data_IF_284423774689
#
_entry.id   IF_284423774689
#
_cell.length_a   1.000
_cell.length_b   1.000
_cell.length_c   1.000
_cell.angle_alpha   90.00
_cell.angle_beta   90.00
_cell.angle_gamma   90.00
#
_symmetry.space_group_name_H-M   'P 1'
#
loop_
_entity.id
_entity.type
_entity.pdbx_description
1 polymer ?
#
# COMPACT_ATOMS: atom_id res chain seq x y z
N UNK A 1 60.94 -0.56 -13.97
CA UNK A 1 59.74 0.15 -14.35
C UNK A 1 58.63 0.02 -13.60
N UNK A 2 58.37 0.38 -12.94
CA UNK A 2 57.46 0.60 -11.41
C UNK A 2 56.84 1.89 -11.54
N UNK A 3 55.47 2.12 -12.05
CA UNK A 3 54.60 2.94 -12.15
C UNK A 3 53.74 3.19 -11.00
N UNK A 4 54.13 4.49 -9.77
CA UNK A 4 53.20 4.32 -8.36
C UNK A 4 52.46 4.95 -9.34
N UNK A 5 50.95 4.89 -9.39
CA UNK A 5 49.79 5.99 -9.35
C UNK A 5 49.62 6.55 -7.99
N UNK A 6 50.28 7.42 -7.50
CA UNK A 6 49.39 8.03 -6.77
C UNK A 6 48.13 8.84 -6.85
N UNK A 7 46.83 7.92 -6.53
CA UNK A 7 45.82 8.40 -6.58
C UNK A 7 45.26 9.25 -4.80
N UNK A 8 45.44 10.60 -5.01
CA UNK A 8 45.41 11.39 -3.72
C UNK A 8 43.78 11.48 -3.56
N UNK A 9 43.06 10.83 -3.31
CA UNK A 9 41.88 10.98 -2.92
C UNK A 9 41.23 11.46 -1.56
N UNK A 10 41.89 12.90 -1.44
CA UNK A 10 40.81 13.19 -0.05
C UNK A 10 39.73 13.99 -0.11
N UNK A 11 38.68 13.03 -1.06
CA UNK A 11 37.24 13.61 -0.67
C UNK A 11 36.76 13.25 0.83
N UNK A 12 36.78 13.65 1.82
CA UNK A 12 35.81 13.87 2.54
C UNK A 12 34.32 13.10 2.31
N UNK A 13 33.69 12.01 2.62
CA UNK A 13 32.48 11.53 2.16
C UNK A 13 31.41 12.70 2.82
N UNK A 14 31.83 13.67 3.97
CA UNK A 14 30.76 14.34 4.22
C UNK A 14 30.83 15.90 3.78
N UNK A 15 31.61 16.14 2.62
CA UNK A 15 31.65 17.11 1.88
C UNK A 15 30.15 17.40 0.68
N UNK A 16 29.59 16.73 0.68
CA UNK A 16 29.12 16.34 -0.58
C UNK A 16 27.34 16.76 0.11
N UNK A 17 27.22 16.70 0.93
CA UNK A 17 25.64 17.24 1.24
C UNK A 17 25.77 18.81 1.17
N UNK A 18 26.43 19.90 1.14
CA UNK A 18 26.09 21.13 1.12
C UNK A 18 25.75 21.72 -0.45
N UNK A 19 26.19 20.72 -1.64
CA UNK A 19 25.75 21.07 -3.17
C UNK A 19 24.74 20.25 -3.26
N UNK A 20 24.14 19.49 -2.25
CA UNK A 20 22.67 19.11 -2.97
C UNK A 20 21.21 19.75 -2.23
N UNK A 21 20.92 20.70 -3.23
CA UNK A 21 19.63 21.71 -2.81
C UNK A 21 18.72 20.87 -2.66
N UNK A 22 17.51 21.36 -2.02
CA UNK A 22 16.61 20.50 -2.28
C UNK A 22 16.07 20.92 -3.65
N UNK A 23 14.66 19.78 -4.07
CA UNK A 23 13.91 19.70 -5.24
C UNK A 23 12.44 19.61 -5.09
N UNK A 24 11.71 20.12 -6.26
CA UNK A 24 10.32 20.31 -6.20
C UNK A 24 9.69 19.55 -7.38
N UNK A 25 8.49 19.28 -7.51
CA UNK A 25 7.70 19.15 -9.10
C UNK A 25 7.14 19.96 -9.88
N UNK A 26 7.15 20.76 -8.54
CA UNK A 26 5.97 22.57 -8.91
C UNK A 26 6.66 23.65 -7.84
N UNK A 27 6.56 24.83 -8.17
CA UNK A 27 6.04 25.59 -7.52
C UNK A 27 5.88 25.88 -6.08
N UNK A 28 4.59 25.03 -5.69
CA UNK A 28 3.45 24.70 -4.12
C UNK A 28 3.84 22.89 -4.12
N UNK A 29 5.04 22.99 -4.79
CA UNK A 29 5.28 21.25 -4.60
C UNK A 29 5.79 20.57 -2.96
N UNK A 30 5.62 19.72 -3.12
CA UNK A 30 6.56 18.91 -2.11
C UNK A 30 8.33 19.25 -2.07
N UNK A 31 8.62 19.56 -1.15
CA UNK A 31 10.11 20.07 -0.95
C UNK A 31 11.01 18.57 -0.44
N UNK A 32 11.64 18.17 -1.90
CA UNK A 32 12.35 17.12 -1.44
C UNK A 32 13.75 17.01 -1.53
N UNK A 33 14.44 16.57 -0.18
CA UNK A 33 15.67 16.26 0.18
C UNK A 33 15.93 15.22 0.53
N UNK A 34 17.11 15.12 0.74
CA UNK A 34 18.03 13.57 1.01
C UNK A 34 17.26 13.05 2.55
N UNK A 35 17.06 11.87 2.89
CA UNK A 35 17.79 10.76 1.88
C UNK A 35 16.82 10.98 0.15
N UNK A 36 15.44 11.16 -0.13
CA UNK A 36 14.96 11.35 -1.23
C UNK A 36 15.47 12.20 -2.30
N UNK A 37 15.77 12.01 -3.42
CA UNK A 37 16.02 12.64 -4.53
C UNK A 37 15.43 12.44 -6.01
N UNK A 38 14.97 13.34 -6.61
CA UNK A 38 14.96 12.92 -7.97
C UNK A 38 16.15 12.71 -9.02
N UNK A 39 15.19 11.59 -10.06
CA UNK A 39 16.20 11.41 -10.85
C UNK A 39 17.16 12.33 -12.04
N UNK A 40 16.80 13.32 -11.80
CA UNK A 40 17.84 14.40 -12.93
C UNK A 40 18.73 14.90 -11.46
N UNK A 41 18.79 14.26 -10.48
CA UNK A 41 19.78 14.84 -9.08
C UNK A 41 21.16 14.11 -9.54
N UNK A 42 22.29 14.44 -9.08
CA UNK A 42 23.04 13.49 -9.00
C UNK A 42 23.11 12.20 -7.63
N UNK A 43 23.87 11.44 -8.19
CA UNK A 43 23.87 9.72 -7.08
C UNK A 43 24.36 10.34 -5.93
N UNK A 44 24.64 11.29 -5.51
CA UNK A 44 25.15 10.82 -3.97
C UNK A 44 24.28 12.19 -3.26
N UNK A 45 23.38 12.79 -4.10
CA UNK A 45 22.49 13.18 -3.32
C UNK A 45 20.87 12.52 -3.09
N UNK A 46 20.88 11.27 -3.01
CA UNK A 46 20.15 10.32 -2.19
C UNK A 46 20.44 8.78 -2.10
N UNK A 47 20.17 8.23 -1.32
CA UNK A 47 20.31 6.82 -1.48
C UNK A 47 19.95 5.90 -2.67
N UNK A 48 20.29 4.93 -2.79
CA UNK A 48 19.26 4.21 -3.42
C UNK A 48 17.93 3.67 -3.54
N UNK A 49 17.45 3.15 -3.98
CA UNK A 49 16.03 2.85 -3.64
C UNK A 49 15.00 4.46 -3.16
N UNK A 50 15.44 5.71 -2.98
CA UNK A 50 14.64 6.65 -2.32
C UNK A 50 14.57 7.30 -3.72
N UNK A 51 14.79 7.14 -5.42
CA UNK A 51 14.35 7.90 -6.03
C UNK A 51 13.02 8.15 -6.33
N UNK A 52 12.73 9.61 -6.42
CA UNK A 52 11.15 10.03 -6.64
C UNK A 52 11.31 10.41 -8.19
N UNK A 53 10.53 10.66 -8.83
CA UNK A 53 10.01 11.16 -9.84
C UNK A 53 8.80 12.04 -10.60
N UNK A 54 8.89 13.04 -11.05
CA UNK A 54 7.99 14.11 -11.31
C UNK A 54 6.66 13.77 -12.90
N UNK A 55 5.87 13.88 -12.55
CA UNK A 55 4.90 14.16 -13.42
C UNK A 55 4.08 14.60 -13.49
N UNK A 56 4.41 15.64 -14.55
CA UNK A 56 3.68 16.88 -14.53
C UNK A 56 4.18 18.12 -13.08
N UNK A 57 2.88 18.48 -12.14
CA UNK A 57 3.24 18.82 -10.81
C UNK A 57 3.13 17.85 -9.96
N UNK A 58 3.14 16.75 -9.83
CA UNK A 58 2.89 15.51 -9.10
C UNK A 58 4.07 14.78 -8.70
N UNK A 59 4.69 14.19 -7.55
CA UNK A 59 5.68 13.41 -6.94
C UNK A 59 5.29 12.41 -6.84
N UNK A 60 6.35 11.34 -7.37
CA UNK A 60 5.72 9.42 -7.46
C UNK A 60 6.84 9.14 -7.10
N UNK A 61 6.70 7.99 -6.59
CA UNK A 61 7.47 6.91 -5.90
C UNK A 61 7.21 5.22 -7.07
N UNK A 62 8.22 4.60 -7.28
CA UNK A 62 7.89 3.19 -7.86
C UNK A 62 8.59 2.10 -6.89
N UNK A 63 7.58 1.42 -6.48
CA UNK A 63 7.93 0.33 -5.39
C UNK A 63 8.44 -0.71 -6.27
N UNK A 64 9.01 -2.16 -6.22
CA UNK A 64 9.90 -2.81 -7.52
C UNK A 64 8.73 -4.06 -7.59
N UNK A 65 8.06 -4.17 -6.56
CA UNK A 65 6.81 -5.61 -7.15
C UNK A 65 5.09 -4.37 -6.93
N UNK A 66 5.37 -3.46 -6.54
CA UNK A 66 3.76 -2.80 -6.20
C UNK A 66 3.22 -1.68 -7.29
N UNK A 67 4.82 -1.14 -7.91
CA UNK A 67 4.44 -0.38 -9.02
C UNK A 67 4.55 1.24 -8.60
N UNK A 68 3.78 2.27 -8.89
CA UNK A 68 3.82 3.99 -9.03
C UNK A 68 2.94 4.24 -7.95
N UNK A 69 3.77 4.74 -6.78
CA UNK A 69 2.31 6.07 -5.78
C UNK A 69 2.70 6.91 -5.93
N UNK A 70 1.85 7.96 -5.71
CA UNK A 70 1.37 9.29 -5.44
C UNK A 70 2.11 9.74 -4.13
N UNK A 71 3.16 10.35 -3.82
CA UNK A 71 3.88 10.92 -2.70
C UNK A 71 3.01 12.11 -2.12
N UNK A 72 1.96 12.19 -1.19
CA UNK A 72 1.94 13.11 -0.65
C UNK A 72 2.06 13.91 0.32
N UNK A 73 3.12 13.43 1.17
CA UNK A 73 3.75 13.87 2.50
C UNK A 73 5.17 13.46 3.02
N UNK A 74 6.10 14.14 2.95
CA UNK A 74 7.65 13.37 3.45
C UNK A 74 7.90 14.02 4.97
N UNK A 75 7.68 13.17 6.02
CA UNK A 75 8.20 13.86 7.27
C UNK A 75 9.93 13.50 7.51
N UNK A 76 10.44 14.22 7.03
CA UNK A 76 11.98 14.74 7.33
C UNK A 76 12.16 14.50 8.85
N UNK A 77 11.58 14.53 10.18
CA UNK A 77 12.06 14.27 11.39
C UNK A 77 11.76 12.56 11.68
N UNK A 78 10.15 12.49 11.35
CA UNK A 78 9.73 10.72 11.65
C UNK A 78 10.85 9.69 10.72
N UNK A 79 11.01 10.40 9.36
CA UNK A 79 11.72 9.40 8.45
C UNK A 79 10.39 8.66 7.59
N UNK A 80 9.56 9.74 7.90
CA UNK A 80 8.08 8.80 7.46
C UNK A 80 7.61 9.31 5.93
N UNK A 81 7.56 8.27 5.04
CA UNK A 81 7.05 8.84 3.69
C UNK A 81 5.31 8.54 3.85
N UNK A 82 4.77 9.52 2.98
CA UNK A 82 2.93 9.00 2.99
C UNK A 82 2.96 8.55 1.63
N UNK A 83 2.05 8.17 1.33
CA UNK A 83 1.80 7.73 -0.41
C UNK A 83 0.55 7.45 -0.46
N UNK A 84 -0.17 7.59 -1.70
CA UNK A 84 -1.49 7.56 -2.01
C UNK A 84 -1.44 6.80 -3.47
N UNK A 85 -2.65 6.14 -3.65
CA UNK A 85 -3.16 5.68 -4.83
C UNK A 85 -4.19 6.75 -5.57
N UNK A 86 -3.41 7.17 -7.13
CA UNK A 86 -4.66 7.70 -7.99
C UNK A 86 -6.02 7.14 -7.83
N UNK A 87 -6.18 6.29 -7.89
CA UNK A 87 -7.38 5.17 -8.89
C UNK A 87 -8.24 4.44 -7.99
N UNK A 88 -8.06 5.05 -6.33
CA UNK A 88 -8.84 4.53 -5.16
C UNK A 88 -8.79 3.04 -4.62
N UNK A 89 -7.60 2.61 -5.35
CA UNK A 89 -7.82 1.24 -5.47
C UNK A 89 -6.24 1.04 -4.18
N UNK A 90 -6.33 1.63 -3.46
CA UNK A 90 -5.24 1.60 -2.06
C UNK A 90 -5.51 0.25 -1.63
N UNK A 91 -6.99 -0.52 -1.29
CA UNK A 91 -7.19 -1.72 -0.49
C UNK A 91 -6.47 -2.83 -1.18
N UNK A 92 -6.64 -2.75 -2.29
CA UNK A 92 -6.72 -4.38 -3.12
C UNK A 92 -4.74 -3.81 -3.39
N UNK A 93 -4.11 -2.86 -3.59
CA UNK A 93 -2.65 -2.76 -3.50
C UNK A 93 -1.87 -3.16 -2.37
N UNK A 94 -2.54 -2.66 -0.86
CA UNK A 94 -2.31 -2.61 0.21
C UNK A 94 -1.72 -3.98 0.89
N UNK A 95 -2.58 -5.00 0.88
CA UNK A 95 -3.22 -6.68 0.63
C UNK A 95 -1.58 -7.16 0.08
N UNK A 96 -1.67 -6.66 -1.53
CA UNK A 96 -0.25 -6.75 -2.02
C UNK A 96 0.70 -6.53 -2.23
N UNK A 97 0.92 -5.29 -0.70
CA UNK A 97 2.54 -4.41 -1.02
C UNK A 97 3.53 -5.73 -0.70
N UNK A 98 4.17 -5.27 -1.60
CA UNK A 98 5.43 -6.00 -1.15
C UNK A 98 6.59 -4.73 -1.60
N UNK A 99 7.30 -4.62 -0.57
CA UNK A 99 8.03 -4.12 0.12
C UNK A 99 9.70 -4.53 0.16
N UNK A 100 9.42 -5.57 -0.06
CA UNK A 100 10.91 -7.11 -0.58
C UNK A 100 11.69 -5.77 -1.62
N UNK A 101 13.51 -6.12 -1.12
CA UNK A 101 14.53 -5.06 -2.10
C UNK A 101 14.09 -3.57 -2.51
N UNK A 102 13.12 -3.21 -1.46
CA UNK A 102 13.02 -1.69 -1.29
C UNK A 102 13.97 -1.34 -0.17
N UNK A 103 14.22 -0.38 0.20
CA UNK A 103 14.84 0.34 1.57
C UNK A 103 13.61 0.63 2.71
N UNK A 104 12.13 0.05 2.06
CA UNK A 104 10.73 0.49 3.12
C UNK A 104 10.96 -0.86 3.76
N UNK A 105 11.36 -1.86 3.35
CA UNK A 105 11.57 -3.24 3.93
C UNK A 105 11.50 -3.50 5.65
N UNK A 106 10.75 -3.43 6.07
CA UNK A 106 10.40 -3.72 7.33
C UNK A 106 11.02 -5.31 7.72
N UNK A 107 11.92 -5.72 8.37
CA UNK A 107 12.12 -6.96 9.19
C UNK A 107 11.50 -7.10 10.03
N UNK A 108 10.34 -6.61 10.89
CA UNK A 108 9.58 -6.30 12.07
C UNK A 108 8.23 -6.88 11.29
N UNK A 109 7.90 -6.27 10.30
CA UNK A 109 6.83 -6.97 9.02
C UNK A 109 6.84 -8.07 8.70
N UNK A 110 8.47 -8.46 8.39
CA UNK A 110 8.63 -10.16 7.57
C UNK A 110 8.61 -11.33 8.28
N UNK A 111 8.04 -11.18 9.87
CA UNK A 111 7.63 -12.38 10.52
C UNK A 111 5.98 -12.29 10.22
N UNK A 112 5.02 -12.26 9.19
CA UNK A 112 4.47 -12.64 8.85
C UNK A 112 4.79 -13.24 7.15
N UNK A 113 5.66 -13.96 7.28
CA UNK A 113 6.32 -14.99 6.39
C UNK A 113 5.16 -15.58 5.85
N UNK A 114 4.63 -15.55 4.74
CA UNK A 114 3.99 -16.18 3.32
C UNK A 114 4.03 -17.63 3.11
N UNK A 115 3.03 -18.33 4.26
CA UNK A 115 2.75 -20.06 4.20
C UNK A 115 1.34 -19.93 3.14
N UNK A 116 1.80 -19.40 2.01
CA UNK A 116 0.39 -19.57 0.95
C UNK A 116 -1.11 -19.06 1.73
N UNK A 117 -0.09 -17.81 2.07
CA UNK A 117 -1.22 -16.94 2.92
C UNK A 117 -2.29 -16.37 2.07
N UNK A 118 -3.54 -16.75 2.17
CA UNK A 118 -4.93 -16.51 1.70
C UNK A 118 -4.99 -15.19 2.58
N UNK A 119 -5.64 -13.83 1.85
CA UNK A 119 -6.49 -12.97 2.66
C UNK A 119 -8.09 -13.25 2.92
N UNK A 120 -8.49 -13.67 3.87
CA UNK A 120 -9.89 -13.92 4.27
C UNK A 120 -11.17 -13.61 3.55
N UNK A 121 -10.88 -11.79 3.84
CA UNK A 121 -11.95 -11.28 3.35
C UNK A 121 -11.39 -11.19 1.55
N UNK A 122 -11.18 -11.27 1.24
CA UNK A 122 -11.02 -11.18 -0.56
C UNK A 122 -11.82 -12.53 -0.61
N UNK A 123 -11.08 -13.81 -0.25
CA UNK A 123 -11.71 -15.04 -0.76
C UNK A 123 -12.89 -14.77 -0.44
N UNK A 124 -13.37 -15.03 0.74
CA UNK A 124 -14.76 -14.74 1.45
C UNK A 124 -15.78 -14.49 0.57
N UNK A 125 -15.23 -13.05 0.06
CA UNK A 125 -16.09 -12.07 -0.65
C UNK A 125 -16.28 -12.52 -2.46
N UNK A 126 -15.28 -13.15 -2.80
CA UNK A 126 -15.69 -13.86 -4.04
C UNK A 126 -16.19 -15.48 -3.80
N UNK A 127 -16.29 -15.90 -3.69
CA UNK A 127 -17.01 -17.15 -2.98
C UNK A 127 -18.39 -16.82 -2.69
N UNK A 128 -18.60 -15.65 -1.94
CA UNK A 128 -20.05 -14.90 -1.87
C UNK A 128 -21.06 -15.00 -3.18
N UNK A 129 -20.09 -14.03 -3.49
CA UNK A 129 -20.16 -13.51 -4.90
C UNK A 129 -20.39 -14.43 -6.08
N UNK A 130 -19.98 -15.61 -6.01
CA UNK A 130 -19.87 -16.70 -6.60
C UNK A 130 -21.62 -17.59 -6.30
N UNK A 131 -22.35 -17.17 -5.19
CA UNK A 131 -23.37 -18.07 -4.63
C UNK A 131 -22.69 -19.15 -3.84
N UNK A 132 -21.09 -19.85 -4.09
CA UNK A 132 -20.39 -20.92 -2.97
C UNK A 132 -20.67 -20.72 -1.88
N UNK A 133 -20.95 -22.09 -0.79
CA UNK A 133 -20.53 -22.79 0.37
C UNK A 133 -19.26 -21.73 0.85
N UNK A 134 -19.31 -21.34 1.94
CA UNK A 134 -18.08 -20.71 2.80
C UNK A 134 -17.38 -21.98 2.96
N UNK A 135 -17.66 -23.26 2.92
CA UNK A 135 -16.95 -24.73 3.41
C UNK A 135 -16.78 -24.98 4.97
N UNK A 136 -18.18 -24.72 5.13
CA UNK A 136 -18.23 -25.71 6.82
C UNK A 136 -18.93 -26.96 6.35
N UNK A 137 -18.03 -27.27 6.57
CA UNK A 137 -18.30 -29.28 6.05
C UNK A 137 -18.97 -29.72 7.43
N UNK A 138 -19.57 -29.52 8.14
CA UNK A 138 -20.10 -30.16 9.54
C UNK A 138 -21.24 -29.13 10.25
N UNK A 139 -21.68 -28.12 9.31
CA UNK A 139 -22.67 -27.36 9.83
C UNK A 139 -24.15 -27.64 9.16
N UNK A 140 -25.28 -27.85 10.04
CA UNK A 140 -26.38 -28.26 10.01
C UNK A 140 -26.92 -26.74 9.21
N UNK A 141 -28.08 -26.42 8.06
CA UNK A 141 -28.52 -25.29 7.23
C UNK A 141 -28.66 -24.25 7.66
N UNK A 142 -28.91 -24.31 8.90
CA UNK A 142 -28.84 -22.97 10.13
C UNK A 142 -27.58 -22.44 10.13
N UNK A 143 -26.46 -22.94 10.65
CA UNK A 143 -25.23 -22.61 11.06
C UNK A 143 -24.34 -22.19 9.66
N UNK A 144 -24.32 -22.47 8.41
CA UNK A 144 -24.15 -22.23 7.08
C UNK A 144 -24.88 -20.53 6.93
N UNK A 145 -26.34 -20.47 7.12
CA UNK A 145 -26.80 -19.11 7.06
C UNK A 145 -26.50 -17.87 8.46
N UNK A 146 -25.82 -18.09 9.17
CA UNK A 146 -25.53 -17.35 10.54
C UNK A 146 -23.97 -17.06 9.98
N UNK A 147 -23.12 -18.16 9.42
CA UNK A 147 -21.83 -17.82 8.89
C UNK A 147 -22.09 -17.04 7.75
N UNK A 148 -22.43 -17.18 6.63
CA UNK A 148 -23.01 -16.33 5.65
C UNK A 148 -23.46 -14.97 6.17
N UNK A 149 -24.17 -14.53 7.24
CA UNK A 149 -24.28 -13.25 7.52
C UNK A 149 -23.54 -12.71 8.16
N UNK A 150 -22.85 -13.52 9.09
CA UNK A 150 -21.97 -12.80 9.81
C UNK A 150 -20.49 -12.11 8.72
N UNK A 151 -20.43 -12.80 7.52
CA UNK A 151 -19.08 -12.67 6.76
C UNK A 151 -19.62 -11.63 5.93
N UNK A 152 -21.45 -11.52 5.20
CA UNK A 152 -21.66 -10.29 4.66
C UNK A 152 -21.09 -8.70 5.65
N UNK A 153 -21.94 -8.84 6.99
CA UNK A 153 -21.91 -8.13 7.78
C UNK A 153 -20.68 -7.61 8.21
N UNK A 154 -19.40 -8.69 8.65
CA UNK A 154 -18.42 -8.31 8.20
C UNK A 154 -17.10 -7.59 7.34
N UNK A 155 -18.26 -8.53 6.13
CA UNK A 155 -17.37 -7.48 4.99
C UNK A 155 -18.23 -6.04 4.80
N UNK A 156 -19.40 -5.66 4.85
CA UNK A 156 -19.53 -4.31 5.10
C UNK A 156 -19.20 -3.41 6.30
N UNK A 157 -18.89 -3.62 7.48
CA UNK A 157 -17.79 -3.31 8.07
C UNK A 157 -16.09 -2.84 8.25
N UNK A 158 -15.89 -3.41 7.18
CA UNK A 158 -14.07 -3.56 7.18
C UNK A 158 -13.89 -2.91 5.68
N UNK A 159 -14.91 -2.29 4.76
CA UNK A 159 -15.07 -1.32 4.07
C UNK A 159 -13.90 -0.52 3.88
N UNK A 160 -13.23 -0.23 3.05
CA UNK A 160 -12.10 0.88 2.74
C UNK A 160 -12.62 2.35 3.01
N UNK A 161 -13.57 2.71 2.00
CA UNK A 161 -14.02 3.57 2.42
C UNK A 161 -15.01 3.69 3.62
N UNK A 162 -15.06 5.13 4.06
CA UNK A 162 -15.56 5.50 5.83
C UNK A 162 -17.07 5.68 5.22
N UNK A 163 -17.30 6.29 3.53
CA UNK A 163 -18.87 6.06 2.93
C UNK A 163 -19.66 5.17 3.13
N UNK A 164 -19.02 3.91 2.94
CA UNK A 164 -19.70 2.55 2.56
C UNK A 164 -19.85 1.90 4.09
N UNK A 165 -19.05 2.01 4.80
CA UNK A 165 -19.30 1.70 6.07
C UNK A 165 -20.61 1.59 6.68
N UNK A 166 -21.49 0.61 6.99
CA UNK A 166 -22.81 1.15 7.86
C UNK A 166 -22.78 1.48 9.15
N UNK A 167 -23.53 2.46 9.64
CA UNK A 167 -23.19 2.96 11.19
C UNK A 167 -23.82 1.99 11.98
N UNK A 168 -23.25 1.37 13.15
CA UNK A 168 -23.54 0.38 14.15
C UNK A 168 -25.09 0.15 14.31
N UNK A 169 -25.96 1.33 13.97
CA UNK A 169 -27.56 0.68 13.88
C UNK A 169 -28.07 0.18 12.86
N UNK A 170 -27.31 0.05 11.89
CA UNK A 170 -27.71 -0.38 10.67
C UNK A 170 -26.91 -1.60 10.84
N UNK A 171 -25.53 -1.97 11.42
CA UNK A 171 -24.96 -3.06 11.38
C UNK A 171 -26.08 -4.31 12.47
N UNK A 172 -26.49 -3.69 13.33
CA UNK A 172 -27.76 -4.38 14.16
C UNK A 172 -28.73 -4.81 13.53
N UNK A 173 -29.06 -3.86 12.85
CA UNK A 173 -30.60 -4.17 12.08
C UNK A 173 -30.22 -5.44 11.21
N UNK A 174 -28.85 -5.48 10.61
CA UNK A 174 -28.33 -6.35 9.44
C UNK A 174 -28.36 -7.61 10.29
N UNK A 175 -27.51 -7.75 11.79
CA UNK A 175 -27.38 -8.64 12.42
C UNK A 175 -28.62 -9.50 13.16
N UNK A 176 -29.68 -8.42 12.96
CA UNK A 176 -31.13 -9.26 13.51
C UNK A 176 -32.16 -9.75 12.62
N UNK A 177 -31.80 -8.85 11.34
CA UNK A 177 -32.96 -9.49 10.00
C UNK A 177 -32.21 -10.92 9.19
N UNK A 178 -33.26 -11.32 8.47
CA UNK A 178 -32.89 -12.30 7.45
C UNK A 178 -31.74 -12.44 6.92
N UNK A 179 -30.79 -13.25 6.49
CA UNK A 179 -29.65 -13.36 5.63
C UNK A 179 -30.37 -12.88 4.38
N UNK A 180 -31.77 -13.10 3.36
CA UNK A 180 -32.20 -13.03 1.88
C UNK A 180 -32.33 -11.04 2.30
N UNK A 181 -32.07 -10.39 3.43
CA UNK A 181 -31.85 -9.58 2.94
C UNK A 181 -30.93 -8.33 3.43
N UNK A 182 -29.72 -8.94 3.04
CA UNK A 182 -28.24 -8.45 2.95
C UNK A 182 -28.30 -8.70 1.43
N UNK A 183 -27.85 -7.36 0.64
CA UNK A 183 -26.71 -7.49 -0.27
C UNK A 183 -25.40 -7.61 0.30
N UNK A 184 -24.47 -8.10 -0.69
CA UNK A 184 -22.96 -7.82 -0.40
C UNK A 184 -22.49 -6.55 -1.21
N UNK A 185 -21.51 -6.07 -0.33
CA UNK A 185 -21.11 -4.70 -0.09
C UNK A 185 -20.18 -4.27 -1.53
N UNK A 186 -20.18 -2.84 -2.15
CA UNK A 186 -18.96 -2.64 -2.68
C UNK A 186 -17.64 -3.51 -3.03
N UNK A 187 -17.44 -4.05 -4.06
CA UNK A 187 -16.10 -5.10 -3.65
C UNK A 187 -14.64 -3.88 -3.48
N UNK A 188 -14.16 -4.11 -2.45
CA UNK A 188 -13.32 -3.14 -2.00
C UNK A 188 -11.81 -3.87 -2.57
N UNK A 189 -11.27 -5.09 -2.99
CA UNK A 189 -11.14 -5.88 -3.69
C UNK A 189 -10.65 -5.48 -5.04
N UNK A 190 -11.50 -5.23 -6.00
CA UNK A 190 -11.44 -5.02 -7.41
C UNK A 190 -10.45 -4.39 -7.45
N UNK A 191 -9.73 -5.53 -8.36
CA UNK A 191 -8.25 -5.22 -9.43
C UNK A 191 -8.83 -3.62 -10.30
N UNK A 192 -7.41 -2.91 -9.82
CA UNK A 192 -7.38 -1.70 -10.60
C UNK A 192 -7.52 -1.37 -11.92
N UNK A 193 -7.26 -3.02 -12.94
CA UNK A 193 -6.63 -2.78 -14.16
C UNK A 193 -8.74 -2.93 -14.77
N UNK A 194 -9.78 -1.82 -15.13
CA UNK A 194 -10.47 -2.34 -16.29
C UNK A 194 -10.15 -0.74 -16.87
N UNK A 195 -9.23 -0.95 -18.10
CA UNK A 195 -9.52 -0.18 -19.19
C UNK A 195 -9.56 -1.42 -20.32
#
# INVERSE_FOLDING_TARGET
MINTITTTSTLNPYHHEDECSFTQCSESGLEIRFPFRLEQQPEFCGYPGFNLFCRHDTTYIELPFSGEFVVTYIDYLSQMLYVSDTNNCLPGRIIHLNLSSSPFDDPALSEVENDGQFYFPEWAYHRLERGEDLGVTTADDDEVEIVKKLTVVALWCIQWDLSDRPPMKKVVQMLEGGVESLLLPPNPFGSCFQV
#
